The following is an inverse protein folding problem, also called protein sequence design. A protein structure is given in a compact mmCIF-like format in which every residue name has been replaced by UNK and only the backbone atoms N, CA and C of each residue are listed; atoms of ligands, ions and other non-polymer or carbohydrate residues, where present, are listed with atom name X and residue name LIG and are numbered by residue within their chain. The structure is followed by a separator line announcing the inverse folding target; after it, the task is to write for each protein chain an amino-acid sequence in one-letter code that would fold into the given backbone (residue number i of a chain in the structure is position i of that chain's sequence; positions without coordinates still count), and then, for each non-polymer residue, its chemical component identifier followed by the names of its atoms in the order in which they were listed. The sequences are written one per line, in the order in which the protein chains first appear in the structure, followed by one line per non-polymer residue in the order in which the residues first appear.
data_IF_961188124252
#
_entry.id   IF_961188124252
#
_cell.length_a   1.000
_cell.length_b   1.000
_cell.length_c   1.000
_cell.angle_alpha   90.00
_cell.angle_beta   90.00
_cell.angle_gamma   90.00
#
_symmetry.space_group_name_H-M   'P 1'
#
loop_
_entity.id
_entity.type
_entity.pdbx_description
1 polymer ?
#
# COMPACT_ATOMS: atom_id res chain seq x y z
N UNK A 1 -47.03 -26.22 -11.81
CA UNK A 1 -45.57 -26.09 -12.37
C UNK A 1 -44.86 -25.39 -11.45
N UNK A 2 -44.27 -25.93 -10.70
CA UNK A 2 -43.38 -25.93 -9.80
C UNK A 2 -41.77 -26.23 -10.18
N UNK A 3 -40.77 -25.25 -9.61
CA UNK A 3 -39.56 -25.77 -9.44
C UNK A 3 -38.57 -24.62 -9.04
N UNK A 4 -38.69 -23.85 -7.79
CA UNK A 4 -37.70 -24.31 -7.12
C UNK A 4 -35.79 -23.93 -6.93
N UNK A 5 -35.29 -22.97 -5.92
CA UNK A 5 -34.18 -23.36 -5.99
C UNK A 5 -32.77 -23.96 -6.13
N UNK A 6 -32.35 -23.02 -6.92
CA UNK A 6 -30.93 -23.38 -6.79
C UNK A 6 -30.31 -23.12 -5.90
N UNK A 7 -29.95 -23.60 -5.04
CA UNK A 7 -28.69 -23.71 -3.80
C UNK A 7 -27.27 -24.13 -4.41
N UNK A 8 -26.77 -23.10 -4.77
CA UNK A 8 -25.18 -23.25 -5.40
C UNK A 8 -24.28 -23.54 -3.81
N UNK A 9 -25.13 -24.86 -3.11
CA UNK A 9 -23.74 -25.61 -2.78
C UNK A 9 -22.52 -25.84 -2.90
N UNK A 10 -21.51 -25.62 -2.26
CA UNK A 10 -19.93 -25.82 -2.49
C UNK A 10 -19.87 -27.23 -2.60
N UNK A 11 -19.61 -27.87 -3.74
CA UNK A 11 -19.12 -28.86 -3.60
C UNK A 11 -17.57 -29.17 -3.11
N UNK A 12 -17.26 -29.43 -2.38
CA UNK A 12 -16.38 -29.98 -1.97
C UNK A 12 -15.10 -30.56 -2.55
N UNK A 13 -13.73 -30.80 -2.03
CA UNK A 13 -12.47 -30.67 -2.13
C UNK A 13 -12.43 -32.33 -3.00
N UNK A 14 -12.22 -32.78 -3.89
CA UNK A 14 -11.74 -34.21 -3.98
C UNK A 14 -10.41 -34.14 -3.43
N UNK A 15 -10.04 -35.26 -2.52
CA UNK A 15 -9.17 -35.44 -1.76
C UNK A 15 -7.91 -36.69 -2.84
N UNK A 16 -6.64 -36.13 -2.79
CA UNK A 16 -5.62 -36.90 -3.35
C UNK A 16 -5.50 -37.91 -4.27
N UNK A 17 -4.30 -37.75 -5.26
CA UNK A 17 -3.84 -38.57 -5.99
C UNK A 17 -4.72 -39.40 -6.70
N UNK A 18 -4.75 -39.22 -8.43
CA UNK A 18 -4.30 -40.26 -9.23
C UNK A 18 -3.93 -39.51 -9.85
N UNK A 19 -2.66 -39.92 -11.34
CA UNK A 19 -2.34 -39.33 -12.28
C UNK A 19 -2.72 -38.94 -13.44
N UNK A 20 -2.42 -37.66 -13.97
CA UNK A 20 -2.95 -37.56 -14.85
C UNK A 20 -2.44 -37.27 -16.14
N UNK A 21 -2.97 -39.10 -16.94
CA UNK A 21 -2.95 -39.63 -17.84
C UNK A 21 -3.88 -38.37 -19.28
N UNK A 22 -3.06 -37.47 -19.55
CA UNK A 22 -3.21 -36.46 -20.85
C UNK A 22 -3.81 -37.31 -22.01
N UNK A 23 -5.40 -38.32 -22.27
CA UNK A 23 -5.42 -38.49 -23.68
C UNK A 23 -5.24 -38.00 -24.18
N UNK A 24 -4.36 -37.52 -25.67
CA UNK A 24 -4.54 -37.03 -26.57
C UNK A 24 -5.43 -36.70 -27.95
N UNK A 25 -6.12 -36.10 -27.65
CA UNK A 25 -7.08 -35.58 -28.48
C UNK A 25 -7.19 -34.76 -30.00
N UNK A 26 -6.99 -34.84 -31.21
CA UNK A 26 -6.06 -34.49 -31.74
C UNK A 26 -6.77 -33.12 -32.10
N UNK A 27 -6.29 -32.19 -32.06
CA UNK A 27 -6.60 -30.31 -32.34
C UNK A 27 -5.20 -29.45 -32.48
N UNK A 28 -4.11 -29.52 -31.91
CA UNK A 28 -3.27 -28.81 -32.39
C UNK A 28 -1.92 -29.35 -32.52
N UNK A 29 -1.83 -30.14 -33.08
CA UNK A 29 -0.30 -30.82 -32.98
C UNK A 29 -0.24 -30.88 -34.59
N UNK A 30 -1.40 -29.96 -35.45
CA UNK A 30 -0.80 -30.11 -37.23
C UNK A 30 0.13 -29.10 -37.56
N UNK A 31 0.13 -27.97 -36.65
CA UNK A 31 1.32 -26.68 -36.89
C UNK A 31 2.36 -27.31 -36.25
N UNK A 32 2.73 -28.04 -35.41
CA UNK A 32 4.69 -28.86 -35.53
C UNK A 32 4.89 -29.22 -36.26
N UNK A 33 5.42 -28.73 -37.25
CA UNK A 33 6.62 -28.98 -38.03
C UNK A 33 7.48 -30.38 -37.35
N UNK A 34 7.43 -31.40 -37.74
CA UNK A 34 8.20 -32.83 -37.15
C UNK A 34 9.79 -31.68 -37.31
N UNK A 35 10.01 -31.81 -36.40
CA UNK A 35 11.97 -31.88 -36.27
C UNK A 35 12.90 -32.81 -36.84
N UNK A 36 13.70 -32.86 -37.93
CA UNK A 36 14.72 -33.73 -37.93
C UNK A 36 15.16 -34.72 -36.85
N UNK A 37 15.39 -36.33 -36.85
CA UNK A 37 15.79 -36.69 -35.75
C UNK A 37 17.40 -36.62 -35.54
N UNK A 38 17.74 -36.07 -34.21
CA UNK A 38 18.94 -35.98 -34.21
C UNK A 38 19.64 -37.39 -34.74
N UNK A 39 20.94 -37.39 -35.56
CA UNK A 39 22.11 -37.58 -35.96
C UNK A 39 23.23 -37.42 -35.41
N UNK A 40 24.16 -38.18 -34.62
CA UNK A 40 24.84 -37.44 -33.67
C UNK A 40 24.93 -36.66 -32.67
N UNK A 41 25.21 -36.98 -31.51
CA UNK A 41 25.51 -36.19 -30.09
C UNK A 41 26.06 -34.99 -30.37
N UNK A 42 25.29 -33.49 -31.02
CA UNK A 42 25.97 -32.72 -30.71
C UNK A 42 26.52 -32.75 -29.21
N UNK A 43 27.74 -32.26 -28.82
CA UNK A 43 28.57 -32.04 -27.89
C UNK A 43 27.85 -30.61 -27.66
N UNK A 44 26.89 -30.57 -26.59
CA UNK A 44 26.37 -29.51 -25.77
C UNK A 44 27.49 -28.72 -24.81
N UNK A 45 28.15 -27.81 -25.99
CA UNK A 45 29.02 -26.69 -25.60
C UNK A 45 28.24 -26.13 -24.62
N UNK A 46 28.52 -26.75 -23.46
CA UNK A 46 27.58 -25.77 -22.42
C UNK A 46 27.94 -24.08 -22.34
N UNK A 47 26.94 -23.35 -22.67
CA UNK A 47 26.97 -21.78 -22.82
C UNK A 47 27.85 -21.21 -21.85
N UNK A 48 28.84 -20.30 -21.69
CA UNK A 48 29.97 -19.89 -21.34
C UNK A 48 29.08 -19.50 -19.85
N UNK A 49 29.50 -19.30 -18.89
CA UNK A 49 29.13 -18.88 -17.94
C UNK A 49 28.54 -17.66 -17.75
N UNK A 50 27.19 -17.13 -17.67
CA UNK A 50 26.85 -15.67 -18.01
C UNK A 50 27.91 -15.02 -17.23
N UNK A 51 27.86 -13.80 -17.77
CA UNK A 51 29.26 -12.91 -17.02
C UNK A 51 28.53 -12.66 -15.19
N UNK A 52 29.05 -12.43 -14.23
CA UNK A 52 28.87 -12.16 -13.63
C UNK A 52 28.71 -10.29 -13.46
N UNK A 53 27.39 -9.90 -12.77
CA UNK A 53 27.08 -8.47 -13.47
C UNK A 53 27.70 -8.02 -12.18
N UNK A 54 28.38 -6.69 -12.88
CA UNK A 54 28.99 -6.54 -11.81
C UNK A 54 28.81 -5.61 -10.52
N UNK A 55 28.38 -5.46 -9.36
CA UNK A 55 27.85 -5.38 -8.42
C UNK A 55 27.26 -3.84 -8.05
N UNK A 56 25.61 -4.00 -8.46
CA UNK A 56 24.97 -2.73 -8.39
C UNK A 56 26.14 -1.64 -7.46
N UNK A 57 26.41 -0.26 -8.52
CA UNK A 57 26.60 0.68 -7.59
C UNK A 57 25.79 0.96 -6.18
N UNK A 58 26.98 1.41 -5.15
CA UNK A 58 26.35 1.46 -3.81
C UNK A 58 25.04 2.57 -4.03
N UNK A 59 24.10 2.06 -3.23
CA UNK A 59 22.45 2.65 -3.32
C UNK A 59 22.99 4.22 -2.77
N UNK A 60 22.50 5.56 -2.88
CA UNK A 60 22.36 7.06 -2.20
C UNK A 60 20.90 6.84 -1.99
N UNK A 61 20.76 7.41 -0.72
CA UNK A 61 19.27 7.00 -0.18
C UNK A 61 18.96 8.53 -0.25
N UNK A 62 17.72 8.49 -0.76
CA UNK A 62 16.83 9.17 -1.29
C UNK A 62 15.59 9.46 -0.53
N UNK A 63 14.57 9.95 -0.85
CA UNK A 63 13.41 10.31 -0.03
C UNK A 63 12.78 8.89 -0.40
N UNK A 64 12.65 9.00 -1.63
CA UNK A 64 12.24 7.70 -2.34
C UNK A 64 12.40 6.21 -1.50
N UNK A 65 13.27 6.27 -0.47
CA UNK A 65 13.76 4.68 0.24
C UNK A 65 13.03 5.10 1.48
N UNK A 66 12.71 5.86 1.64
CA UNK A 66 12.10 6.35 3.17
C UNK A 66 10.77 5.42 3.74
N UNK A 67 10.87 4.34 3.89
CA UNK A 67 9.93 2.98 4.45
C UNK A 67 8.06 3.69 4.73
N UNK A 68 8.38 5.10 4.69
CA UNK A 68 6.87 6.05 5.68
C UNK A 68 6.00 5.63 4.10
N UNK A 69 6.62 6.62 3.39
CA UNK A 69 6.42 6.56 2.11
C UNK A 69 5.15 5.47 1.65
N UNK A 70 5.72 3.87 1.54
CA UNK A 70 5.47 2.85 1.41
C UNK A 70 4.01 2.48 2.65
N UNK A 71 4.43 2.75 3.58
CA UNK A 71 3.23 2.53 4.64
C UNK A 71 2.02 3.51 4.85
N UNK A 72 2.52 4.58 4.15
CA UNK A 72 1.08 5.51 4.39
C UNK A 72 -0.06 4.87 3.09
N UNK A 73 0.90 4.93 1.44
CA UNK A 73 0.45 4.31 0.74
C UNK A 73 -0.46 3.18 1.01
N UNK A 74 0.12 2.23 1.37
CA UNK A 74 -0.46 0.88 1.48
C UNK A 74 -1.58 0.84 2.68
N UNK A 75 -1.50 1.93 3.59
CA UNK A 75 -2.41 2.14 4.58
C UNK A 75 -3.80 2.92 3.60
N UNK A 76 -3.55 3.78 2.49
CA UNK A 76 -4.59 4.43 1.83
C UNK A 76 -5.41 3.03 1.19
N UNK A 77 -4.33 2.59 0.43
CA UNK A 77 -4.80 1.67 -0.21
C UNK A 77 -5.75 0.51 0.04
N UNK A 78 -5.65 0.20 1.71
CA UNK A 78 -6.45 -0.77 2.18
C UNK A 78 -7.53 -0.43 3.00
N UNK A 79 -7.26 0.58 3.84
CA UNK A 79 -8.77 1.42 3.93
C UNK A 79 -9.38 2.48 3.33
N UNK A 80 -9.25 2.04 1.85
CA UNK A 80 -9.90 2.82 0.83
C UNK A 80 -11.71 3.23 1.61
N UNK A 81 -12.29 2.36 1.73
CA UNK A 81 -13.94 2.10 2.39
C UNK A 81 -14.33 3.41 3.47
N UNK A 82 -12.81 3.44 4.30
CA UNK A 82 -13.26 4.41 5.41
C UNK A 82 -13.12 6.11 5.23
N UNK A 83 -12.99 6.48 4.26
CA UNK A 83 -12.11 7.53 3.33
C UNK A 83 -13.34 7.86 2.42
N UNK A 84 -13.28 9.73 2.33
CA UNK A 84 -14.71 10.18 1.82
C UNK A 84 -14.28 9.87 0.28
N UNK A 85 -14.99 9.61 -0.39
CA UNK A 85 -15.20 9.40 -1.75
C UNK A 85 -14.43 10.22 -2.68
N UNK A 86 -14.60 11.72 -2.27
CA UNK A 86 -13.77 12.52 -3.06
C UNK A 86 -12.02 12.65 -2.79
N UNK A 87 -11.93 11.40 -2.04
CA UNK A 87 -10.02 11.91 -1.51
C UNK A 87 -9.77 10.83 -2.60
N UNK A 88 -8.63 11.31 -3.55
CA UNK A 88 -8.17 10.63 -4.43
C UNK A 88 -7.26 9.83 -3.99
N UNK A 89 -7.23 8.36 -5.19
CA UNK A 89 -5.93 7.67 -4.78
C UNK A 89 -4.63 8.51 -5.27
N UNK A 90 -3.49 8.04 -4.58
CA UNK A 90 -2.16 8.02 -5.00
C UNK A 90 -1.30 7.20 -4.74
N UNK A 91 -0.27 7.30 -5.83
CA UNK A 91 0.75 6.06 -5.32
C UNK A 91 2.30 6.90 -4.66
N UNK A 92 3.25 6.33 -4.45
CA UNK A 92 4.24 6.63 -3.73
C UNK A 92 4.87 8.02 -4.49
N UNK A 93 4.99 7.90 -5.68
CA UNK A 93 6.05 9.07 -6.78
C UNK A 93 4.76 10.33 -6.14
N UNK A 94 3.57 10.26 -6.50
CA UNK A 94 2.52 11.34 -6.13
C UNK A 94 2.48 11.77 -4.48
N UNK A 95 3.06 10.89 -4.06
CA UNK A 95 3.09 11.21 -2.28
C UNK A 95 4.53 11.80 -2.16
N UNK A 96 5.29 11.54 -2.70
CA UNK A 96 6.73 11.77 -2.91
C UNK A 96 6.84 13.71 -2.97
N UNK A 97 6.01 13.68 -4.60
CA UNK A 97 5.94 14.97 -4.81
C UNK A 97 5.32 15.94 -3.85
N UNK A 98 4.34 15.65 -3.13
CA UNK A 98 3.30 16.33 -2.76
C UNK A 98 3.57 16.31 -1.12
N UNK A 99 5.25 15.77 -0.48
CA UNK A 99 5.38 16.48 0.64
C UNK A 99 7.28 17.27 0.14
N UNK A 100 7.43 16.90 -0.92
CA UNK A 100 8.83 17.15 -1.32
C UNK A 100 9.03 19.29 -1.55
N UNK A 101 7.97 19.23 -1.85
CA UNK A 101 7.28 20.84 -1.93
C UNK A 101 8.01 21.70 -1.02
N UNK A 102 8.15 23.19 -1.25
CA UNK A 102 8.56 24.44 0.02
C UNK A 102 6.79 24.64 0.73
N UNK A 103 6.08 24.16 -0.13
CA UNK A 103 4.72 23.90 0.54
C UNK A 103 3.83 22.79 0.05
N UNK A 104 3.00 21.74 1.05
CA UNK A 104 2.39 20.34 0.93
C UNK A 104 1.44 20.50 -0.56
N UNK A 105 1.72 19.52 -1.43
CA UNK A 105 0.89 19.56 -2.65
C UNK A 105 -0.36 18.63 -2.14
N UNK A 106 -1.30 19.27 -2.80
CA UNK A 106 -2.90 19.31 -2.92
C UNK A 106 -3.36 17.60 -1.84
N UNK A 107 -2.29 16.57 -2.72
CA UNK A 107 -2.46 15.24 -2.12
C UNK A 107 -2.37 15.11 -0.84
N UNK A 108 -1.22 16.04 -0.08
CA UNK A 108 -0.71 15.55 1.14
C UNK A 108 -1.82 16.30 2.14
N UNK A 109 -2.34 17.78 1.71
CA UNK A 109 -3.10 18.06 2.50
C UNK A 109 -4.57 17.59 2.53
N UNK A 110 -5.09 16.91 1.33
CA UNK A 110 -6.22 16.35 1.28
C UNK A 110 -6.55 14.86 1.87
N UNK A 111 -5.30 14.58 2.26
CA UNK A 111 -4.76 13.30 3.10
C UNK A 111 -5.16 13.03 4.28
N UNK A 112 -4.20 14.57 4.50
CA UNK A 112 -4.17 14.78 6.06
C UNK A 112 -5.32 15.27 6.65
N UNK A 113 -6.25 16.01 5.85
CA UNK A 113 -7.72 16.43 6.68
C UNK A 113 -8.49 15.37 6.48
N UNK A 114 -8.54 14.41 5.96
CA UNK A 114 -9.21 12.97 6.00
C UNK A 114 -9.21 12.32 7.11
N UNK A 115 -7.63 11.93 7.19
CA UNK A 115 -7.14 11.62 8.25
C UNK A 115 -7.45 11.88 9.52
N UNK A 116 -7.59 13.27 9.63
CA UNK A 116 -7.70 14.19 11.03
C UNK A 116 -9.83 13.59 11.36
N UNK A 117 -10.31 13.86 9.78
CA UNK A 117 -11.54 13.75 10.43
C UNK A 117 -12.16 11.99 10.66
N UNK A 118 -11.24 11.25 9.99
CA UNK A 118 -10.84 9.92 10.59
C UNK A 118 -10.93 9.37 11.87
N UNK A 119 -9.48 10.02 12.37
CA UNK A 119 -9.02 9.93 14.19
C UNK A 119 -9.91 10.66 14.96
N UNK A 120 -10.13 11.74 14.69
CA UNK A 120 -11.49 13.12 15.76
C UNK A 120 -12.57 12.12 15.52
N UNK A 121 -13.29 11.42 14.42
CA UNK A 121 -14.41 10.72 14.57
C UNK A 121 -15.77 11.98 14.02
N UNK A 122 -15.17 12.92 13.04
CA UNK A 122 -15.72 14.25 13.01
C UNK A 122 -16.50 14.07 11.74
N UNK A 123 -18.02 14.21 12.25
CA UNK A 123 -19.57 14.14 11.09
C UNK A 123 -18.73 15.59 10.54
N UNK A 124 -18.38 16.43 10.49
CA UNK A 124 -17.81 17.67 9.54
C UNK A 124 -16.61 17.07 9.14
N UNK A 125 -16.46 17.30 7.54
CA UNK A 125 -14.47 17.08 6.97
C UNK A 125 -13.87 18.24 7.18
N UNK A 126 -12.45 18.01 7.58
CA UNK A 126 -12.15 18.83 7.40
C UNK A 126 -11.19 19.22 6.21
N UNK A 127 -11.87 20.64 6.10
CA UNK A 127 -10.83 21.06 4.61
C UNK A 127 -9.60 21.57 4.36
N UNK A 128 -8.96 21.85 3.59
CA UNK A 128 -7.61 21.97 3.11
C UNK A 128 -7.47 23.42 3.39
N UNK A 129 -6.35 24.06 4.09
CA UNK A 129 -5.99 25.23 4.98
C UNK A 129 -6.86 25.60 5.55
N UNK A 130 -7.78 24.36 6.69
CA UNK A 130 -8.51 25.06 7.70
C UNK A 130 -8.11 23.46 8.78
N UNK A 131 -7.26 22.65 8.85
CA UNK A 131 -6.71 21.57 9.36
C UNK A 131 -6.02 22.09 10.85
N UNK A 132 -5.16 23.38 10.88
CA UNK A 132 -4.51 23.38 12.12
C UNK A 132 -4.95 23.41 13.47
N UNK A 133 -6.16 23.75 13.61
CA UNK A 133 -6.89 23.20 14.92
C UNK A 133 -7.30 21.83 14.80
N UNK A 134 -8.00 21.17 13.88
CA UNK A 134 -8.28 19.88 14.11
C UNK A 134 -7.06 18.60 14.47
N UNK A 135 -5.33 19.58 13.76
CA UNK A 135 -4.44 18.95 14.25
C UNK A 135 -4.25 19.23 15.41
N UNK A 136 -3.84 20.28 15.95
CA UNK A 136 -3.39 20.39 17.38
C UNK A 136 -4.22 19.32 18.62
N UNK A 137 -5.79 19.33 18.04
CA UNK A 137 -6.73 18.21 18.76
C UNK A 137 -6.26 17.03 18.69
N UNK A 138 -5.92 16.65 17.65
CA UNK A 138 -5.45 15.05 17.18
C UNK A 138 -4.04 14.78 18.19
N UNK A 139 -3.16 15.90 18.35
CA UNK A 139 -1.87 15.88 18.95
C UNK A 139 -2.19 15.79 20.35
N UNK A 140 -3.10 16.68 20.46
CA UNK A 140 -2.81 16.81 22.28
C UNK A 140 -4.05 15.63 22.68
N UNK A 141 -4.53 15.06 21.91
CA UNK A 141 -5.69 14.10 22.41
C UNK A 141 -4.59 12.86 22.81
N UNK A 142 -3.81 12.98 21.83
CA UNK A 142 -2.65 11.50 21.56
C UNK A 142 -1.27 11.53 22.45
N UNK A 143 -1.34 12.58 23.28
CA UNK A 143 -0.03 12.96 23.65
C UNK A 143 0.96 12.16 24.62
N UNK A 144 0.17 10.76 24.94
CA UNK A 144 0.52 9.80 25.90
C UNK A 144 1.29 8.44 24.72
N UNK A 145 1.22 8.98 23.39
CA UNK A 145 1.00 7.95 22.84
C UNK A 145 2.54 8.46 21.50
N UNK A 146 3.26 9.36 21.83
CA UNK A 146 3.94 9.98 20.49
C UNK A 146 5.28 9.39 20.34
N UNK A 147 5.07 9.15 19.32
CA UNK A 147 6.14 8.33 18.54
C UNK A 147 7.57 8.59 19.28
N UNK A 148 8.67 7.76 19.30
CA UNK A 148 10.15 7.83 19.98
C UNK A 148 10.81 8.28 18.86
N UNK A 149 10.24 8.34 17.78
CA UNK A 149 11.08 9.32 16.62
C UNK A 149 10.82 11.27 16.91
N UNK A 150 10.04 11.25 17.58
CA UNK A 150 10.19 12.38 18.13
C UNK A 150 10.27 13.36 19.32
N UNK A 151 11.10 12.27 19.98
CA UNK A 151 11.65 11.99 21.45
C UNK A 151 10.79 12.87 22.42
N UNK A 152 9.62 12.38 21.96
CA UNK A 152 8.75 13.53 23.52
C UNK A 152 8.75 14.82 23.66
N UNK A 153 8.72 15.04 22.06
CA UNK A 153 8.41 16.59 21.68
C UNK A 153 7.20 16.50 20.90
N UNK A 154 6.76 18.24 20.92
CA UNK A 154 4.93 18.72 20.03
C UNK A 154 5.50 18.45 18.98
N UNK A 155 5.25 17.63 17.81
CA UNK A 155 5.25 18.58 16.15
C UNK A 155 5.26 19.55 16.32
N UNK A 156 4.02 20.60 17.01
CA UNK A 156 3.70 22.05 16.24
C UNK A 156 3.91 23.22 17.63
N UNK A 157 5.17 22.22 18.30
CA UNK A 157 6.13 23.59 19.29
C UNK A 157 6.51 24.95 18.37
N UNK A 158 6.25 25.61 19.11
CA UNK A 158 6.68 27.27 18.78
C UNK A 158 6.04 27.60 17.18
N UNK A 159 4.92 27.33 17.02
CA UNK A 159 3.75 27.57 15.78
C UNK A 159 4.28 27.19 14.28
N UNK A 160 5.39 26.00 14.98
CA UNK A 160 5.29 24.96 13.57
C UNK A 160 3.82 24.45 12.91
N UNK A 161 3.43 24.51 11.90
CA UNK A 161 2.47 23.66 11.40
C UNK A 161 2.42 22.67 10.04
N UNK A 162 1.73 22.03 9.21
CA UNK A 162 2.00 21.05 8.36
C UNK A 162 2.75 21.60 7.56
N UNK A 163 2.74 23.13 7.16
CA UNK A 163 3.17 23.80 5.85
C UNK A 163 5.11 24.10 6.11
N UNK A 164 4.94 24.74 7.16
CA UNK A 164 6.46 24.95 7.66
C UNK A 164 7.26 23.50 8.21
N UNK A 165 7.06 22.46 8.34
CA UNK A 165 7.19 21.72 8.28
C UNK A 165 8.56 21.08 7.15
N UNK A 166 9.84 20.66 7.19
CA UNK A 166 10.40 19.65 6.11
C UNK A 166 9.85 18.19 5.42
N UNK A 167 10.05 18.14 4.39
CA UNK A 167 9.55 16.82 3.67
C UNK A 167 9.43 15.28 4.74
N UNK A 168 10.83 15.24 5.45
CA UNK A 168 10.79 13.95 6.60
C UNK A 168 9.63 13.93 7.26
N UNK A 169 9.57 15.46 8.44
CA UNK A 169 8.96 15.60 9.67
C UNK A 169 7.22 15.99 9.11
N UNK A 170 7.26 15.71 7.59
CA UNK A 170 5.92 15.98 7.22
C UNK A 170 5.47 14.16 7.32
N UNK A 171 6.17 13.78 6.40
CA UNK A 171 6.09 11.93 6.45
C UNK A 171 6.03 11.53 7.78
N UNK A 172 6.71 11.32 8.74
CA UNK A 172 6.80 11.19 10.25
C UNK A 172 5.44 11.43 10.90
N UNK A 173 4.91 12.98 10.69
CA UNK A 173 3.55 13.01 11.06
C UNK A 173 2.02 12.34 10.63
N UNK A 174 1.96 12.22 9.37
CA UNK A 174 1.37 11.17 8.90
C UNK A 174 0.88 10.15 9.05
N UNK A 175 2.40 9.26 8.94
CA UNK A 175 2.82 8.14 9.70
C UNK A 175 2.41 7.49 11.03
N UNK A 176 2.68 9.33 11.92
CA UNK A 176 1.99 8.98 13.24
C UNK A 176 0.82 9.00 13.45
N UNK A 177 0.07 9.69 12.92
CA UNK A 177 -1.63 10.10 12.64
C UNK A 177 -2.38 8.55 11.94
N UNK A 178 -1.54 7.57 11.40
CA UNK A 178 -1.95 6.72 10.77
C UNK A 178 -1.91 5.65 11.76
N UNK A 179 -1.17 5.79 12.69
CA UNK A 179 -0.84 4.28 13.82
C UNK A 179 -1.95 4.75 14.81
N UNK A 180 -1.67 6.62 14.97
CA UNK A 180 -3.38 6.46 15.91
C UNK A 180 -4.60 6.34 15.64
N UNK A 181 -4.85 6.52 14.39
CA UNK A 181 -5.85 6.01 13.49
C UNK A 181 -6.05 4.20 13.52
N UNK A 182 -5.07 2.97 13.39
CA UNK A 182 -4.96 1.96 13.46
C UNK A 182 -5.64 1.93 15.22
N UNK A 183 -4.92 2.37 16.19
CA UNK A 183 -4.73 2.03 17.71
C UNK A 183 -5.94 2.33 17.94
N UNK A 184 -6.85 3.57 18.01
CA UNK A 184 -7.96 4.63 18.58
C UNK A 184 -9.23 4.20 17.58
N UNK A 185 -9.60 4.45 16.20
CA UNK A 185 -10.28 4.24 15.30
C UNK A 185 -11.14 2.84 15.62
N UNK A 186 -12.25 3.33 15.52
CA UNK A 186 -13.31 1.95 16.04
C UNK A 186 -14.05 1.48 14.46
N UNK A 187 -13.71 2.05 13.35
CA UNK A 187 -14.16 2.20 11.99
C UNK A 187 -13.26 1.36 11.22
N UNK A 188 -11.42 1.78 11.57
CA UNK A 188 -10.54 1.09 10.94
C UNK A 188 -10.29 -0.24 11.44
N UNK A 189 -10.66 -0.47 13.20
CA UNK A 189 -10.20 -2.07 13.35
C UNK A 189 -11.67 -2.39 13.10
N UNK A 190 -12.56 -2.04 12.99
CA UNK A 190 -13.95 -2.81 12.73
C UNK A 190 -13.54 -3.61 10.77
N UNK A 191 -12.81 -2.87 10.20
CA UNK A 191 -12.25 -3.17 8.81
C UNK A 191 -11.23 -3.80 8.76
N UNK A 192 -10.03 -3.86 9.76
CA UNK A 192 -9.03 -4.60 9.83
C UNK A 192 -9.27 -6.47 10.44
N UNK A 193 -10.43 -6.20 11.48
CA UNK A 193 -10.40 -7.59 11.77
C UNK A 193 -11.46 -8.28 10.73
N UNK A 194 -11.88 -8.05 9.66
CA UNK A 194 -12.41 -8.64 8.25
C UNK A 194 -11.32 -9.40 7.29
N UNK A 195 -10.28 -9.50 8.38
CA UNK A 195 -9.32 -10.43 7.08
C UNK A 195 -10.17 -11.94 7.00
N UNK A 196 -11.01 -12.11 5.90
CA UNK A 196 -11.71 -13.14 5.09
C UNK A 196 -10.30 -14.11 4.74
#
# INVERSE_FOLDING_TARGET
MASSDDSSDLSSVPSDDESLQLTKKDGILKFFSKAPKPTAARKIEASPPRPKREPSPPHEYVLADNPDIAFIVMFRARFTEVFPKSLPNFGPQELEHAVVGTTPGEHAEQFLCALLGLLLNRKQDVKAGHYNRALEEAVQTHKLQWAKDWESKNPLSGGATFTSMSPTERLTLLRTLILWSLASSDVVKAMGIRCR
#
